data_IF_424490342300
#
_entry.id   IF_424490342300
#
_cell.length_a   1.000
_cell.length_b   1.000
_cell.length_c   1.000
_cell.angle_alpha   90.00
_cell.angle_beta   90.00
_cell.angle_gamma   90.00
#
_symmetry.space_group_name_H-M   'P 1'
#
loop_
_entity.id
_entity.type
_entity.pdbx_description
1 polymer ?
#
# COMPACT_ATOMS: atom_id res chain seq x y z
N UNK A 1 -24.32 20.86 8.54
CA UNK A 1 -22.73 19.71 8.68
C UNK A 1 -22.93 20.11 10.43
N UNK A 2 -23.12 18.48 10.96
CA UNK A 2 -23.27 18.71 12.42
C UNK A 2 -21.57 19.56 13.41
N UNK A 3 -21.91 20.72 13.95
CA UNK A 3 -20.54 20.77 14.93
C UNK A 3 -19.59 20.16 14.98
N UNK A 4 -20.34 18.93 15.30
CA UNK A 4 -19.00 17.80 15.84
C UNK A 4 -17.89 16.95 15.09
N UNK A 5 -18.37 17.76 13.08
CA UNK A 5 -17.20 16.77 11.85
C UNK A 5 -16.24 18.19 12.18
N UNK A 6 -16.71 19.34 12.31
CA UNK A 6 -15.81 20.79 12.08
C UNK A 6 -14.49 21.00 13.32
N UNK A 7 -14.83 20.22 14.23
CA UNK A 7 -13.58 20.25 15.63
C UNK A 7 -13.35 18.85 15.26
N UNK A 8 -13.51 17.92 14.95
CA UNK A 8 -12.73 16.40 14.47
C UNK A 8 -11.92 16.76 13.38
N UNK A 9 -11.93 17.55 12.24
CA UNK A 9 -11.34 17.99 11.32
C UNK A 9 -9.89 18.79 11.66
N UNK A 10 -10.56 19.85 12.21
CA UNK A 10 -9.65 20.79 13.12
C UNK A 10 -8.81 20.06 13.57
N UNK A 11 -8.81 19.15 14.32
CA UNK A 11 -7.98 18.38 15.54
C UNK A 11 -6.95 17.82 14.94
N UNK A 12 -7.49 16.77 13.73
CA UNK A 12 -6.67 16.34 12.70
C UNK A 12 -5.48 16.95 12.17
N UNK A 13 -6.10 18.37 11.30
CA UNK A 13 -5.19 18.77 11.11
C UNK A 13 -3.87 19.87 12.06
N UNK A 14 -4.46 20.30 13.04
CA UNK A 14 -3.45 20.37 14.32
C UNK A 14 -3.16 19.43 14.90
N UNK A 15 -3.12 18.20 14.58
CA UNK A 15 -2.19 16.85 14.87
C UNK A 15 -0.59 17.17 13.61
N UNK A 16 -1.70 16.09 12.49
CA UNK A 16 -0.25 16.72 11.64
C UNK A 16 0.42 17.71 11.28
N UNK A 17 -0.35 18.78 11.83
CA UNK A 17 1.12 20.34 12.15
C UNK A 17 1.68 19.59 13.16
N UNK A 18 1.09 19.59 14.24
CA UNK A 18 1.82 19.12 15.34
C UNK A 18 3.28 18.73 15.49
N UNK A 19 2.64 17.05 14.87
CA UNK A 19 4.06 16.46 14.66
C UNK A 19 4.98 16.77 13.90
N UNK A 20 4.63 17.60 12.87
CA UNK A 20 5.49 18.46 12.31
C UNK A 20 6.92 19.02 12.26
N UNK A 21 7.22 19.27 13.68
CA UNK A 21 8.14 19.13 14.38
C UNK A 21 9.48 18.32 14.83
N UNK A 22 8.85 16.89 14.77
CA UNK A 22 9.68 15.81 14.87
C UNK A 22 9.56 14.68 13.74
N UNK A 23 11.07 14.72 13.52
CA UNK A 23 11.54 13.51 12.49
C UNK A 23 11.20 13.54 11.20
N UNK A 24 11.77 12.56 10.58
CA UNK A 24 12.30 12.68 8.90
C UNK A 24 11.82 11.01 8.07
N UNK A 25 11.98 11.21 6.81
CA UNK A 25 12.01 9.68 6.24
C UNK A 25 11.55 10.04 4.87
N UNK A 26 11.88 9.11 4.14
CA UNK A 26 11.55 8.06 2.82
C UNK A 26 10.41 8.18 2.56
N UNK A 27 9.25 8.50 1.74
CA UNK A 27 8.15 8.46 0.90
C UNK A 27 8.46 7.98 -0.71
N UNK A 28 8.14 7.23 -1.04
CA UNK A 28 8.07 7.34 -3.21
C UNK A 28 8.05 8.45 -3.64
N UNK A 29 8.55 9.63 -3.82
CA UNK A 29 8.38 10.00 -4.40
C UNK A 29 7.01 10.38 -5.28
N UNK A 30 6.25 11.79 -5.30
CA UNK A 30 4.91 11.12 -6.09
C UNK A 30 4.83 11.07 -7.59
N UNK A 31 4.40 10.45 -8.11
CA UNK A 31 4.81 10.18 -9.84
C UNK A 31 4.58 11.73 -9.97
N UNK A 32 5.09 12.30 -11.24
CA UNK A 32 5.42 13.37 -11.53
C UNK A 32 4.37 13.03 -12.79
N UNK A 33 3.66 14.01 -13.00
CA UNK A 33 2.69 14.07 -14.14
C UNK A 33 3.38 13.95 -15.50
N UNK A 34 4.80 14.13 -15.45
CA UNK A 34 5.57 14.64 -16.73
C UNK A 34 7.17 13.90 -16.70
N UNK A 35 7.62 12.66 -17.13
CA UNK A 35 8.64 12.55 -16.55
C UNK A 35 10.07 12.47 -18.23
N UNK A 36 9.78 12.80 -19.34
CA UNK A 36 10.23 12.81 -20.10
C UNK A 36 11.38 13.82 -20.25
N UNK A 37 11.26 15.04 -20.84
CA UNK A 37 12.49 15.94 -21.05
C UNK A 37 12.53 16.75 -20.07
N UNK A 38 11.29 16.59 -19.00
CA UNK A 38 11.43 17.00 -18.04
C UNK A 38 11.65 16.61 -16.50
N UNK A 39 11.87 15.26 -16.56
CA UNK A 39 11.90 14.25 -15.31
C UNK A 39 13.32 15.04 -14.68
N UNK A 40 13.05 13.96 -13.15
CA UNK A 40 13.94 14.50 -12.27
C UNK A 40 15.33 14.68 -12.94
N UNK A 41 16.17 15.65 -12.66
CA UNK A 41 17.30 15.75 -12.97
C UNK A 41 18.15 14.78 -12.01
N UNK A 42 19.46 14.50 -11.85
CA UNK A 42 19.91 14.06 -10.39
C UNK A 42 19.79 15.80 -9.64
N UNK A 43 20.39 16.60 -10.12
CA UNK A 43 20.22 18.17 -9.10
C UNK A 43 18.87 17.74 -8.06
N UNK A 44 17.36 17.28 -8.83
CA UNK A 44 15.93 17.52 -7.40
C UNK A 44 16.59 16.48 -6.82
N UNK A 45 17.48 15.17 -6.85
CA UNK A 45 17.74 14.29 -6.01
C UNK A 45 18.63 14.51 -4.96
N UNK A 46 19.46 15.21 -5.18
CA UNK A 46 20.53 16.06 -4.21
C UNK A 46 20.13 17.18 -3.75
N UNK A 47 19.04 17.79 -3.68
CA UNK A 47 18.65 19.02 -3.18
C UNK A 47 18.73 19.13 -1.58
N UNK A 48 18.57 20.00 -1.24
CA UNK A 48 18.39 20.26 0.45
C UNK A 48 17.63 20.05 1.10
N UNK A 49 16.26 20.83 0.26
CA UNK A 49 15.19 20.91 0.45
C UNK A 49 13.91 21.20 -0.95
N UNK A 50 13.29 20.36 -0.35
CA UNK A 50 11.56 20.19 -1.68
C UNK A 50 10.53 19.97 -1.20
N UNK A 51 10.06 20.52 -1.84
CA UNK A 51 8.27 21.07 -1.35
C UNK A 51 7.56 20.69 -2.91
N UNK A 52 6.70 19.45 -2.77
CA UNK A 52 5.92 19.16 -4.21
C UNK A 52 4.59 19.23 -3.59
N UNK A 53 3.75 20.26 -4.68
CA UNK A 53 1.83 19.71 -4.20
C UNK A 53 1.56 18.74 -5.50
N UNK A 54 1.25 17.92 -5.28
CA UNK A 54 0.73 17.59 -6.06
C UNK A 54 -0.85 17.55 -6.34
N UNK A 55 -1.61 17.81 -7.48
CA UNK A 55 -3.17 18.03 -7.55
C UNK A 55 -3.78 17.41 -8.49
N UNK A 56 -4.94 16.43 -8.62
CA UNK A 56 -5.91 16.43 -9.68
C UNK A 56 -7.56 16.11 -9.70
N UNK A 57 -7.80 16.58 -10.53
CA UNK A 57 -9.21 16.56 -10.92
C UNK A 57 -9.38 15.56 -11.98
N UNK A 58 -10.61 14.91 -11.99
CA UNK A 58 -11.28 14.16 -12.28
C UNK A 58 -13.19 13.82 -12.58
N UNK A 59 -13.50 13.34 -13.50
CA UNK A 59 -14.50 12.71 -13.98
C UNK A 59 -14.44 11.42 -13.73
N UNK A 60 -15.42 10.48 -13.73
CA UNK A 60 -15.34 8.79 -13.32
C UNK A 60 -17.03 8.22 -13.74
N UNK A 61 -16.86 6.88 -13.91
CA UNK A 61 -17.60 6.46 -14.00
C UNK A 61 -17.66 5.24 -13.47
N UNK A 62 -18.54 4.36 -12.63
CA UNK A 62 -17.99 3.26 -11.79
C UNK A 62 -19.55 2.18 -11.80
N UNK A 63 -19.02 1.39 -12.00
CA UNK A 63 -20.06 -0.20 -12.07
C UNK A 63 -19.58 -0.56 -10.93
N UNK A 64 -20.00 -0.69 -9.79
CA UNK A 64 -19.67 -1.34 -8.89
C UNK A 64 -21.21 -2.46 -8.02
N UNK A 65 -21.10 -3.19 -8.83
CA UNK A 65 -21.98 -4.58 -8.56
C UNK A 65 -21.06 -4.94 -7.28
N UNK A 66 -22.36 -6.13 -6.20
CA UNK A 66 -21.84 -7.10 -5.24
C UNK A 66 -22.27 -8.32 -5.93
N UNK A 67 -21.40 -9.35 -5.97
CA UNK A 67 -21.90 -10.92 -6.70
C UNK A 67 -22.81 -11.66 -5.61
N UNK A 68 -23.27 -10.96 -4.89
CA UNK A 68 -24.13 -11.43 -3.64
C UNK A 68 -25.58 -11.65 -4.62
N UNK A 69 -26.19 -13.12 -4.61
CA UNK A 69 -27.61 -13.32 -4.58
C UNK A 69 -27.40 -13.82 -2.78
N UNK A 70 -28.88 -12.52 -2.80
CA UNK A 70 -28.74 -13.02 -0.94
C UNK A 70 -28.72 -12.03 0.20
N UNK A 71 -29.26 -11.58 0.46
CA UNK A 71 -29.64 -10.67 1.83
C UNK A 71 -28.59 -9.77 2.42
N UNK A 72 -29.29 -8.90 2.67
CA UNK A 72 -29.63 -8.01 4.23
C UNK A 72 -28.61 -6.90 4.61
N UNK A 73 -27.45 -6.80 3.99
CA UNK A 73 -26.17 -6.06 4.98
C UNK A 73 -25.74 -4.83 3.78
N UNK A 74 -26.16 -4.88 2.09
CA UNK A 74 -25.51 -4.29 1.28
C UNK A 74 -26.53 -3.18 1.05
N UNK A 75 -24.98 -1.75 1.33
CA UNK A 75 -26.14 -0.52 1.42
C UNK A 75 -25.83 0.03 -0.03
N UNK A 76 -27.24 -0.31 -0.40
CA UNK A 76 -27.45 -0.04 -1.54
C UNK A 76 -27.53 1.06 -2.43
N UNK A 77 -26.84 2.24 -1.23
CA UNK A 77 -25.92 3.15 -1.61
C UNK A 77 -24.55 3.48 -2.54
N UNK A 78 -23.99 1.67 -2.44
CA UNK A 78 -23.21 1.48 -2.79
C UNK A 78 -22.61 0.81 -4.21
N UNK A 79 -23.95 0.23 -4.90
CA UNK A 79 -24.66 -0.30 -5.83
C UNK A 79 -25.35 -0.22 -7.08
N UNK A 80 -24.78 1.10 -7.66
CA UNK A 80 -25.14 1.66 -8.66
C UNK A 80 -24.04 2.02 -9.79
N UNK A 81 -24.39 1.76 -10.77
CA UNK A 81 -23.64 2.61 -11.75
C UNK A 81 -23.41 3.92 -11.83
N UNK A 82 -22.94 4.35 -11.03
CA UNK A 82 -22.91 5.83 -11.11
C UNK A 82 -21.18 6.73 -11.47
N UNK A 83 -21.89 7.86 -11.85
CA UNK A 83 -20.99 9.07 -12.58
C UNK A 83 -20.60 9.63 -11.36
N UNK A 84 -19.40 10.04 -10.88
CA UNK A 84 -18.75 11.07 -9.74
C UNK A 84 -17.47 11.22 -10.32
N UNK A 85 -17.37 12.85 -9.46
CA UNK A 85 -15.89 13.54 -9.54
C UNK A 85 -15.74 13.43 -8.22
N UNK A 86 -14.22 13.98 -8.31
CA UNK A 86 -13.29 13.74 -7.36
C UNK A 86 -12.22 14.24 -7.47
N UNK A 87 -11.65 14.91 -6.17
CA UNK A 87 -10.05 16.00 -6.37
C UNK A 87 -9.26 14.98 -5.20
N UNK A 88 -8.12 15.05 -5.89
CA UNK A 88 -7.18 14.56 -4.68
C UNK A 88 -6.11 15.58 -4.74
N UNK A 89 -5.27 15.90 -3.60
CA UNK A 89 -4.44 16.96 -3.19
C UNK A 89 -3.32 16.22 -2.60
N UNK A 90 -1.77 16.34 -2.70
CA UNK A 90 -0.77 15.85 -1.86
C UNK A 90 0.28 16.77 -1.83
N UNK A 91 1.01 16.57 -0.84
CA UNK A 91 1.99 17.49 -0.37
C UNK A 91 2.85 16.60 -0.07
N UNK A 92 4.63 16.80 -0.52
CA UNK A 92 5.31 15.99 -0.48
C UNK A 92 6.41 16.69 0.43
N UNK A 93 6.76 17.47 1.55
CA UNK A 93 8.11 18.43 1.94
C UNK A 93 9.57 17.03 2.35
N UNK A 94 10.24 17.14 1.52
CA UNK A 94 12.13 16.69 1.48
C UNK A 94 13.00 17.13 1.95
N UNK A 95 13.85 17.18 3.30
CA UNK A 95 14.75 17.98 3.84
C UNK A 95 16.09 16.92 3.83
N UNK A 96 16.85 17.23 3.20
CA UNK A 96 18.30 16.44 3.20
C UNK A 96 19.61 16.86 3.65
N UNK A 97 19.68 17.19 4.84
CA UNK A 97 20.82 17.52 5.51
C UNK A 97 21.87 16.36 5.74
N UNK A 98 23.26 16.13 5.55
CA UNK A 98 24.06 15.18 5.47
C UNK A 98 23.60 14.66 6.81
N UNK A 99 23.77 13.15 6.38
CA UNK A 99 23.28 12.24 6.89
C UNK A 99 21.89 11.61 7.58
N UNK A 100 21.11 12.55 7.04
CA UNK A 100 19.63 12.54 7.57
C UNK A 100 18.71 12.82 6.37
N UNK A 101 18.16 12.13 6.30
CA UNK A 101 16.48 12.66 5.74
C UNK A 101 15.20 12.76 6.13
N UNK A 102 14.76 13.96 5.69
CA UNK A 102 13.31 14.37 5.99
C UNK A 102 12.34 14.05 5.22
N UNK A 103 10.68 13.25 4.99
CA UNK A 103 9.75 13.62 4.18
C UNK A 103 8.66 13.56 5.40
N UNK A 104 7.86 14.58 4.86
CA UNK A 104 6.53 14.93 5.35
C UNK A 104 5.47 14.91 4.18
N UNK A 105 4.45 13.79 4.08
CA UNK A 105 3.30 14.13 3.29
C UNK A 105 2.06 14.26 3.96
N UNK A 106 1.10 14.93 3.28
CA UNK A 106 -0.01 14.57 3.75
C UNK A 106 -0.76 14.60 1.87
N UNK A 107 -2.06 13.94 2.39
CA UNK A 107 -2.73 13.90 1.36
C UNK A 107 -4.59 14.43 1.49
N UNK A 108 -5.29 14.52 0.88
CA UNK A 108 -6.43 14.61 1.01
C UNK A 108 -6.94 14.27 -0.27
N UNK A 109 -8.09 13.33 0.04
CA UNK A 109 -9.45 13.29 -1.24
C UNK A 109 -10.63 13.17 -1.01
N UNK A 110 -11.16 13.67 -2.40
CA UNK A 110 -12.84 14.24 -1.99
C UNK A 110 -13.15 13.65 -2.79
N UNK A 111 -14.68 13.06 -2.90
CA UNK A 111 -15.57 12.61 -4.54
C UNK A 111 -16.84 13.05 -4.12
N UNK A 112 -17.44 13.08 -4.92
CA UNK A 112 -18.71 14.02 -4.96
C UNK A 112 -19.51 13.04 -6.04
N UNK A 113 -20.79 12.69 -5.21
CA UNK A 113 -21.60 11.59 -6.27
C UNK A 113 -22.81 12.43 -6.24
N UNK A 114 -23.38 12.99 -7.23
CA UNK A 114 -24.49 13.77 -7.79
C UNK A 114 -26.20 12.98 -7.35
N UNK A 115 -25.78 11.52 -7.76
CA UNK A 115 -26.69 10.62 -7.70
C UNK A 115 -27.12 10.16 -6.23
N UNK A 116 -26.73 10.27 -5.21
CA UNK A 116 -26.48 9.22 -4.19
C UNK A 116 -26.76 11.02 -2.74
N UNK A 117 -27.72 12.05 -3.61
CA UNK A 117 -28.27 13.32 -2.28
C UNK A 117 -27.01 14.16 -1.96
N UNK A 118 -26.29 14.29 -3.03
CA UNK A 118 -24.93 14.90 -3.30
C UNK A 118 -23.93 14.60 -1.99
N UNK A 119 -23.93 13.56 -1.96
CA UNK A 119 -22.68 12.79 -1.06
C UNK A 119 -21.16 13.18 -1.65
N UNK A 120 -20.55 13.92 -0.33
CA UNK A 120 -19.45 14.30 -0.21
C UNK A 120 -18.36 12.99 0.71
N UNK A 121 -18.05 12.25 -0.28
CA UNK A 121 -16.75 11.29 0.81
C UNK A 121 -15.27 12.03 0.61
N UNK A 122 -15.01 11.83 1.69
CA UNK A 122 -13.57 12.76 1.93
C UNK A 122 -12.49 11.92 2.86
N UNK A 123 -11.20 11.47 2.21
CA UNK A 123 -10.58 10.88 3.22
C UNK A 123 -8.97 11.89 3.02
N UNK A 124 -8.26 11.37 4.06
CA UNK A 124 -7.35 12.22 4.61
C UNK A 124 -5.89 11.31 5.09
N UNK A 125 -5.05 11.27 4.35
CA UNK A 125 -3.83 10.31 5.24
C UNK A 125 -2.74 11.37 5.22
N UNK A 126 -1.93 11.13 6.25
CA UNK A 126 -0.25 12.16 6.77
C UNK A 126 0.51 11.15 7.15
N UNK A 127 1.80 11.48 7.05
CA UNK A 127 2.91 10.24 7.03
C UNK A 127 4.33 11.65 7.35
N UNK A 128 5.02 10.56 7.94
CA UNK A 128 6.56 11.35 8.26
C UNK A 128 7.20 10.26 8.90
N UNK A 129 8.36 10.31 7.72
CA UNK A 129 9.66 8.95 7.64
C UNK A 129 10.76 9.88 7.73
N UNK A 130 11.72 9.05 8.97
CA UNK A 130 12.64 9.80 9.46
C UNK A 130 14.25 8.69 8.78
N UNK A 131 14.96 8.71 8.20
CA UNK A 131 16.06 8.28 8.03
C UNK A 131 17.35 9.26 8.10
N UNK A 132 18.53 8.20 9.16
CA UNK A 132 19.48 8.77 9.60
C UNK A 132 20.80 7.64 9.72
N UNK A 133 22.06 8.31 9.25
CA UNK A 133 22.84 7.28 9.41
C UNK A 133 23.72 8.08 10.80
N UNK A 134 23.44 7.49 12.19
CA UNK A 134 24.18 8.29 12.86
C UNK A 134 25.86 7.69 13.18
N UNK A 135 26.35 6.87 12.47
CA UNK A 135 27.47 6.03 12.59
C UNK A 135 27.43 5.54 11.05
N UNK A 136 28.91 4.97 10.22
CA UNK A 136 29.33 4.75 9.33
C UNK A 136 28.50 3.37 8.57
N UNK A 137 28.50 2.68 9.94
CA UNK A 137 27.38 1.22 9.73
C UNK A 137 26.25 1.23 9.87
N UNK A 138 25.51 2.27 10.32
CA UNK A 138 24.23 1.92 10.71
C UNK A 138 23.50 2.77 10.59
N UNK A 139 22.26 2.66 9.75
CA UNK A 139 21.58 3.12 9.31
C UNK A 139 19.84 3.48 10.02
N UNK A 140 19.43 4.09 10.81
CA UNK A 140 18.17 4.25 11.30
C UNK A 140 16.96 4.69 10.46
N UNK A 141 15.82 4.12 10.63
CA UNK A 141 14.82 4.54 10.03
C UNK A 141 13.47 4.73 10.81
N UNK A 142 12.69 5.55 11.14
CA UNK A 142 11.90 5.44 11.69
C UNK A 142 10.60 6.20 11.01
N UNK A 143 8.82 5.37 11.31
CA UNK A 143 8.08 6.48 10.69
C UNK A 143 6.69 6.79 11.36
N UNK A 144 6.27 7.30 11.20
CA UNK A 144 4.56 7.52 11.38
C UNK A 144 3.57 7.79 10.26
N UNK A 145 2.69 7.19 10.27
CA UNK A 145 1.56 7.18 9.82
C UNK A 145 0.09 7.72 10.29
N UNK A 146 -1.22 8.61 9.99
CA UNK A 146 -2.22 8.57 9.80
C UNK A 146 -3.26 8.63 8.86
N UNK A 147 -3.99 7.86 9.06
CA UNK A 147 -5.25 8.20 8.08
C UNK A 147 -6.66 8.07 8.15
N UNK A 148 -7.58 8.68 7.77
CA UNK A 148 -8.33 8.31 8.03
C UNK A 148 -9.49 7.89 6.47
N UNK A 149 -10.44 7.33 6.73
CA UNK A 149 -11.16 6.57 5.48
C UNK A 149 -12.83 6.33 6.07
N UNK A 150 -13.47 7.06 5.56
CA UNK A 150 -15.05 6.57 5.44
C UNK A 150 -15.56 5.27 5.15
N UNK A 151 -15.06 4.68 4.41
CA UNK A 151 -15.07 3.18 3.90
C UNK A 151 -14.21 2.25 4.46
N UNK A 152 -14.56 0.87 4.31
CA UNK A 152 -14.05 -0.20 4.57
C UNK A 152 -12.92 -0.59 3.22
N UNK A 153 -11.58 -0.68 3.02
CA UNK A 153 -11.73 -1.22 1.64
C UNK A 153 -10.31 -2.48 2.18
N UNK A 154 -11.03 -3.67 1.24
CA UNK A 154 -9.59 -5.01 1.30
C UNK A 154 -9.10 -4.98 0.16
N UNK A 155 -8.10 -4.95 -0.10
CA UNK A 155 -7.30 -5.14 -1.51
C UNK A 155 -6.93 -6.67 -1.18
N UNK A 156 -7.65 -7.85 -1.76
CA UNK A 156 -7.23 -9.27 -1.01
C UNK A 156 -6.14 -9.66 -1.79
N UNK A 157 -4.84 -10.01 -1.42
CA UNK A 157 -3.38 -10.49 -2.50
C UNK A 157 -2.53 -9.41 -2.12
N UNK A 158 -2.93 -8.00 -1.76
CA UNK A 158 -1.95 -7.48 -1.47
C UNK A 158 -1.21 -7.50 0.00
N UNK A 159 0.55 -8.16 -0.86
CA UNK A 159 1.57 -8.52 0.45
C UNK A 159 1.99 -6.87 0.93
N UNK A 160 1.26 -6.78 2.57
CA UNK A 160 2.04 -5.77 3.07
C UNK A 160 3.92 -5.65 3.19
N UNK A 161 4.21 -5.07 2.67
CA UNK A 161 5.65 -5.04 2.27
C UNK A 161 6.31 -4.77 3.94
N UNK A 162 7.35 -5.07 4.09
CA UNK A 162 7.68 -4.95 5.60
C UNK A 162 8.33 -3.61 5.99
N UNK A 163 8.34 -2.51 4.99
CA UNK A 163 8.54 -1.29 5.40
C UNK A 163 7.00 -1.11 5.76
N UNK A 164 6.40 -1.23 6.98
CA UNK A 164 4.74 -0.24 7.40
C UNK A 164 4.71 0.76 6.76
N UNK A 165 5.32 1.44 6.06
CA UNK A 165 4.85 2.75 5.09
C UNK A 165 3.95 2.43 3.60
N UNK A 166 3.61 1.62 3.48
CA UNK A 166 2.70 1.38 2.66
C UNK A 166 1.25 2.13 2.98
N UNK A 167 1.86 3.25 3.02
CA UNK A 167 0.72 4.51 2.69
C UNK A 167 0.14 4.19 1.07
N UNK A 168 -0.10 3.15 0.89
CA UNK A 168 -1.14 2.76 -0.47
C UNK A 168 -2.29 3.82 -0.36
N UNK A 169 -2.04 4.97 -1.43
CA UNK A 169 -2.63 6.29 -1.84
C UNK A 169 -4.09 5.36 -1.78
N UNK A 170 -4.62 6.06 -1.51
CA UNK A 170 -6.22 6.14 -1.10
C UNK A 170 -6.84 5.26 -2.58
N UNK A 171 -7.11 3.74 -2.93
CA UNK A 171 -8.15 3.60 -3.93
C UNK A 171 -8.90 3.51 -3.03
N UNK A 172 -9.90 4.20 -3.06
CA UNK A 172 -11.42 3.98 -2.52
C UNK A 172 -12.17 3.22 -3.48
N UNK A 173 -12.05 2.28 -4.82
CA UNK A 173 -12.18 1.95 -6.00
C UNK A 173 -12.38 0.32 -5.57
N UNK A 174 -11.95 -0.25 -3.99
CA UNK A 174 -12.01 -1.20 -3.34
C UNK A 174 -12.89 -1.20 -2.18
N UNK A 175 -13.46 -0.06 -1.70
CA UNK A 175 -14.53 -0.03 -1.19
C UNK A 175 -15.14 -1.12 -0.96
N UNK A 176 -15.46 -2.14 0.51
CA UNK A 176 -15.99 -3.48 0.45
C UNK A 176 -17.47 -2.84 1.28
N UNK A 177 -17.98 -1.41 2.37
CA UNK A 177 -18.66 -1.45 2.91
C UNK A 177 -17.95 0.27 3.46
N UNK A 178 -19.14 0.76 3.32
CA UNK A 178 -19.17 1.96 4.33
C UNK A 178 -19.25 2.05 5.66
N UNK A 179 -18.00 2.40 6.61
CA UNK A 179 -17.20 1.75 7.65
C UNK A 179 -16.05 2.93 7.79
N UNK A 180 -16.58 3.88 8.84
CA UNK A 180 -15.25 5.32 9.11
C UNK A 180 -14.29 4.20 9.90
N UNK A 181 -13.15 4.42 9.48
CA UNK A 181 -11.90 4.08 10.05
C UNK A 181 -10.74 5.42 10.25
N UNK A 182 -10.14 5.20 11.59
CA UNK A 182 -8.86 5.99 11.76
C UNK A 182 -7.70 4.79 11.92
N UNK A 183 -7.17 5.09 10.88
CA UNK A 183 -5.73 3.89 11.24
C UNK A 183 -4.41 5.09 11.48
N UNK A 184 -3.57 4.31 12.68
CA UNK A 184 -2.45 5.27 13.34
C UNK A 184 -1.07 3.82 12.89
N UNK A 185 -0.15 4.34 12.29
CA UNK A 185 1.02 3.89 11.94
C UNK A 185 2.44 3.59 12.63
N UNK A 186 3.42 3.45 13.01
CA UNK A 186 4.22 3.78 13.28
C UNK A 186 5.37 2.44 13.30
N UNK A 187 6.75 2.41 12.58
CA UNK A 187 7.84 1.84 12.14
C UNK A 187 8.96 2.41 12.37
N UNK A 188 9.87 1.31 13.65
CA UNK A 188 11.18 1.74 13.53
C UNK A 188 12.26 0.59 12.86
N UNK A 189 12.82 0.92 12.11
CA UNK A 189 13.91 0.00 11.70
C UNK A 189 15.62 0.41 11.79
N UNK A 190 16.81 -0.29 12.04
CA UNK A 190 17.84 -0.35 12.33
C UNK A 190 18.64 -1.53 11.36
N UNK A 191 19.53 -0.56 10.50
CA UNK A 191 20.26 -1.33 10.09
C UNK A 191 21.71 -1.51 10.11
N UNK A 192 22.27 -2.46 10.35
CA UNK A 192 23.94 -2.49 10.84
C UNK A 192 24.68 -3.29 9.46
N UNK A 193 25.53 -2.58 9.00
CA UNK A 193 26.31 -3.32 7.91
C UNK A 193 27.97 -3.42 8.73
N UNK A 194 28.16 -5.12 8.75
CA UNK A 194 29.02 -5.84 9.15
C UNK A 194 30.25 -5.32 9.05
N UNK A 195 30.35 -5.45 6.88
CA UNK A 195 31.59 -5.80 6.12
C UNK A 195 30.29 -5.17 4.63
N UNK A 196 31.36 -4.85 3.35
CA UNK A 196 31.55 -4.86 2.25
C UNK A 196 30.14 -6.09 2.08
N UNK A 197 30.41 -6.80 2.16
CA UNK A 197 29.03 -8.14 1.97
C UNK A 197 28.13 -8.59 3.31
N UNK A 198 27.88 -7.79 4.26
CA UNK A 198 27.24 -8.18 5.19
C UNK A 198 26.17 -7.43 5.95
N UNK A 199 25.31 -7.39 5.99
CA UNK A 199 24.26 -6.50 6.81
C UNK A 199 23.25 -7.51 7.43
N UNK A 200 22.75 -7.00 8.68
CA UNK A 200 21.93 -6.75 9.29
C UNK A 200 20.62 -6.02 9.48
N UNK A 201 19.09 -6.84 8.95
CA UNK A 201 17.77 -5.82 9.29
C UNK A 201 17.20 -5.91 10.70
N UNK A 202 16.99 -4.64 11.38
CA UNK A 202 16.05 -5.06 12.57
C UNK A 202 15.29 -4.03 12.53
N UNK A 203 13.41 -5.22 12.43
CA UNK A 203 12.24 -3.78 12.29
C UNK A 203 11.38 -4.15 13.07
N UNK A 204 10.70 -3.14 13.73
CA UNK A 204 9.02 -2.93 14.65
C UNK A 204 8.36 -2.09 14.06
N UNK A 205 7.01 -2.77 13.88
CA UNK A 205 6.24 -1.80 13.37
C UNK A 205 5.04 -2.18 14.45
N UNK A 206 3.68 -1.19 14.42
CA UNK A 206 2.33 -1.05 15.53
C UNK A 206 1.63 -0.35 14.56
N UNK A 207 0.43 -1.00 13.69
CA UNK A 207 -0.43 -0.10 13.32
C UNK A 207 -1.45 -0.50 13.95
N UNK A 208 -2.58 0.46 14.75
CA UNK A 208 -3.73 0.69 14.88
C UNK A 208 -4.57 1.25 14.00
N UNK A 209 -6.12 0.41 14.03
CA UNK A 209 -7.06 0.76 13.64
C UNK A 209 -8.56 0.66 14.27
N UNK A 210 -8.83 2.01 14.73
CA UNK A 210 -10.11 2.14 14.92
C UNK A 210 -10.98 2.18 14.11
N UNK A 211 -12.22 1.50 14.26
CA UNK A 211 -13.22 1.51 13.13
C UNK A 211 -14.74 2.30 14.14
N UNK A 212 -15.03 3.58 13.53
CA UNK A 212 -16.07 3.99 14.42
C UNK A 212 -17.23 3.76 14.88
N UNK A 213 -17.41 3.47 16.33
CA UNK A 213 -18.98 2.72 16.43
C UNK A 213 -18.47 1.10 16.49
N UNK A 214 -17.37 0.71 15.99
CA UNK A 214 -17.57 -0.77 16.15
C UNK A 214 -15.54 -1.13 16.66
N UNK A 215 -15.26 -2.06 16.08
CA UNK A 215 -14.07 -2.46 16.86
C UNK A 215 -12.95 -2.01 16.97
N UNK A 216 -11.68 -2.00 18.02
CA UNK A 216 -10.56 -1.56 17.61
C UNK A 216 -9.35 -2.53 17.15
N UNK A 217 -8.56 -2.56 16.65
CA UNK A 217 -7.49 -3.76 16.54
C UNK A 217 -6.05 -2.96 16.31
N UNK A 218 -5.36 -3.80 16.93
CA UNK A 218 -3.79 -3.78 16.90
C UNK A 218 -2.86 -4.94 16.50
N UNK A 219 -1.86 -4.43 14.85
CA UNK A 219 -1.35 -5.27 14.46
C UNK A 219 0.49 -4.98 14.68
N UNK A 220 0.81 -5.84 15.05
CA UNK A 220 2.24 -5.88 15.76
C UNK A 220 3.14 -6.55 14.83
N UNK A 221 4.56 -6.12 14.20
CA UNK A 221 5.04 -6.94 13.62
C UNK A 221 6.44 -6.83 14.29
N UNK A 222 7.35 -7.76 14.25
CA UNK A 222 8.91 -7.75 14.88
C UNK A 222 9.35 -8.15 13.81
N UNK A 223 10.67 -8.14 13.03
CA UNK A 223 11.49 -9.21 12.33
C UNK A 223 12.96 -8.29 12.28
N UNK A 224 13.60 -9.61 12.40
CA UNK A 224 15.35 -9.63 11.52
C UNK A 224 15.54 -10.24 10.68
N UNK A 225 16.50 -9.42 9.77
CA UNK A 225 16.81 -10.02 8.43
C UNK A 225 18.44 -9.69 8.44
N UNK A 226 19.10 -11.14 8.33
CA UNK A 226 20.61 -10.94 8.28
C UNK A 226 20.76 -11.51 6.58
N UNK A 227 21.66 -10.53 5.14
CA UNK A 227 21.83 -10.74 4.04
C UNK A 227 23.48 -10.31 4.04
N UNK A 228 24.06 -11.65 3.05
CA UNK A 228 25.31 -11.66 2.99
C UNK A 228 24.96 -12.18 1.12
N UNK A 229 26.02 -11.11 0.95
CA UNK A 229 26.57 -11.16 -0.34
C UNK A 229 27.69 -12.09 -0.77
N UNK A 230 27.47 -13.28 -1.16
CA UNK A 230 28.49 -14.37 -2.01
C UNK A 230 29.03 -14.26 -3.00
N UNK A 231 28.87 -13.18 -3.86
CA UNK A 231 29.33 -12.71 -5.06
C UNK A 231 29.11 -11.03 -5.31
N UNK A 232 29.48 -11.16 -6.55
CA UNK A 232 28.49 -10.07 -7.00
C UNK A 232 27.35 -9.72 -7.52
N UNK A 233 26.97 -11.24 -7.70
CA UNK A 233 25.67 -11.08 -8.22
C UNK A 233 24.54 -12.37 -7.73
N UNK A 234 25.07 -12.69 -6.16
CA UNK A 234 24.80 -13.78 -5.60
C UNK A 234 24.08 -13.15 -4.12
N UNK A 235 23.03 -13.09 -3.53
CA UNK A 235 22.98 -12.66 -2.07
C UNK A 235 22.31 -13.61 -1.43
N UNK A 236 22.83 -13.86 -0.33
CA UNK A 236 21.85 -14.70 0.84
C UNK A 236 21.18 -14.16 1.68
N UNK A 237 20.00 -14.13 1.91
CA UNK A 237 18.91 -13.67 3.02
C UNK A 237 18.67 -14.70 4.21
N UNK A 238 18.74 -14.66 5.40
CA UNK A 238 17.95 -15.43 6.61
C UNK A 238 17.27 -14.22 7.05
N UNK A 239 15.66 -15.08 7.22
CA UNK A 239 14.76 -13.95 8.26
C UNK A 239 14.34 -14.38 9.18
N UNK A 240 13.51 -14.04 10.21
CA UNK A 240 12.63 -14.18 11.03
C UNK A 240 11.98 -12.92 11.35
N UNK A 241 10.44 -13.38 11.31
CA UNK A 241 9.55 -12.10 11.63
C UNK A 241 8.34 -13.32 12.92
N UNK A 242 8.04 -12.16 13.86
CA UNK A 242 6.96 -12.35 14.41
C UNK A 242 5.58 -11.17 14.10
N UNK A 243 4.58 -12.14 14.74
CA UNK A 243 3.50 -10.54 14.23
C UNK A 243 2.31 -11.20 15.58
N UNK A 244 1.99 -10.15 15.82
CA UNK A 244 0.18 -10.20 16.82
C UNK A 244 -0.59 -9.25 16.38
N UNK A 245 -1.73 -9.95 15.82
CA UNK A 245 -3.00 -8.98 15.73
C UNK A 245 -3.93 -9.18 16.61
N UNK A 246 -4.21 -8.22 17.46
CA UNK A 246 -5.37 -8.03 18.41
C UNK A 246 -6.10 -7.46 18.82
N UNK A 247 -7.93 -7.64 19.33
CA UNK A 247 -8.50 -6.58 19.06
C UNK A 247 -8.58 -6.27 20.26
N UNK A 248 -8.51 -4.69 20.78
CA UNK A 248 -8.29 -4.11 21.41
C UNK A 248 -9.67 -3.23 22.62
N UNK A 249 -10.79 -3.37 21.85
CA UNK A 249 -11.97 -3.36 22.33
C UNK A 249 -13.28 -3.87 21.29
N UNK A 250 -14.03 -4.27 21.70
CA UNK A 250 -15.30 -4.83 21.26
C UNK A 250 -15.34 -6.38 21.65
N UNK A 251 -15.67 -7.30 21.46
CA UNK A 251 -16.26 -8.69 21.42
C UNK A 251 -14.16 -9.14 21.88
N UNK A 252 -13.90 -10.03 23.10
CA UNK A 252 -13.09 -10.51 23.34
C UNK A 252 -12.72 -11.69 22.44
N UNK A 253 -12.29 -11.65 21.22
CA UNK A 253 -11.80 -12.45 20.30
C UNK A 253 -10.39 -12.46 20.50
N UNK A 254 -10.22 -13.98 20.73
CA UNK A 254 -8.52 -14.49 20.57
C UNK A 254 -7.31 -13.89 19.98
N UNK A 255 -6.41 -13.42 20.36
CA UNK A 255 -5.20 -13.03 19.34
C UNK A 255 -4.76 -14.27 18.08
N UNK A 256 -4.71 -13.29 16.93
CA UNK A 256 -3.78 -14.42 16.06
C UNK A 256 -2.08 -13.58 16.60
N UNK A 257 -1.40 -14.69 16.65
CA UNK A 257 -0.19 -14.74 16.41
C UNK A 257 0.47 -15.67 14.88
N UNK A 258 1.25 -14.78 14.42
CA UNK A 258 2.56 -15.46 13.78
C UNK A 258 3.69 -14.90 14.07
N UNK A 259 4.77 -16.51 13.52
CA UNK A 259 6.00 -16.67 13.42
C UNK A 259 6.34 -17.28 11.88
N UNK A 260 6.78 -16.40 11.56
CA UNK A 260 7.70 -16.64 9.76
C UNK A 260 9.50 -16.87 10.41
N UNK A 261 10.21 -18.04 9.74
CA UNK A 261 11.80 -18.07 9.25
C UNK A 261 11.71 -18.31 7.95
N UNK A 262 12.34 -17.19 7.01
CA UNK A 262 12.45 -17.55 5.41
C UNK A 262 13.98 -17.21 5.29
N UNK A 263 14.12 -18.34 4.50
CA UNK A 263 16.00 -18.54 3.55
C UNK A 263 15.62 -17.82 2.07
N UNK A 264 16.51 -16.98 1.46
CA UNK A 264 16.36 -16.32 0.85
C UNK A 264 17.53 -16.38 -0.24
N UNK A 265 17.09 -16.58 -1.59
CA UNK A 265 18.41 -16.06 -2.63
C UNK A 265 18.09 -14.58 -3.98
N UNK A 266 19.43 -13.76 -3.54
CA UNK A 266 18.73 -12.79 -4.57
C UNK A 266 19.64 -13.22 -5.48
N UNK A 267 19.56 -12.85 -6.82
CA UNK A 267 20.04 -12.94 -8.13
C UNK A 267 20.08 -11.28 -8.92
N UNK A 268 21.18 -10.78 -9.01
CA UNK A 268 21.22 -9.80 -9.39
C UNK A 268 22.17 -9.72 -10.77
N UNK A 269 22.17 -10.31 -12.20
CA UNK A 269 22.86 -9.73 -13.43
C UNK A 269 22.55 -9.09 -14.33
N UNK A 270 23.11 -8.43 -15.16
CA UNK A 270 22.64 -8.07 -16.50
C UNK A 270 22.69 -9.60 -17.03
N UNK A 271 21.60 -9.94 -17.63
CA UNK A 271 21.41 -11.02 -18.16
C UNK A 271 20.94 -10.63 -19.92
N UNK A 272 21.86 -10.25 -20.81
CA UNK A 272 21.75 -10.19 -22.06
C UNK A 272 22.59 -8.66 -22.22
N UNK A 273 23.06 -8.16 -23.86
CA UNK A 273 24.28 -7.20 -23.07
C UNK A 273 23.55 -5.83 -23.64
N UNK A 274 22.01 -5.98 -23.10
CA UNK A 274 21.54 -4.34 -23.18
C UNK A 274 20.25 -4.18 -21.72
N UNK A 275 19.26 -5.61 -21.44
CA UNK A 275 18.80 -5.25 -20.59
C UNK A 275 19.40 -5.81 -19.25
N UNK A 276 18.77 -4.99 -18.19
CA UNK A 276 18.86 -4.98 -16.35
C UNK A 276 17.84 -6.37 -15.69
N UNK A 277 18.33 -6.77 -15.57
CA UNK A 277 17.56 -8.32 -15.09
C UNK A 277 17.70 -8.56 -13.65
N UNK A 278 16.70 -8.85 -12.50
CA UNK A 278 16.76 -8.49 -10.68
C UNK A 278 15.62 -10.00 -10.87
N UNK A 279 16.21 -10.88 -10.06
CA UNK A 279 15.99 -12.08 -9.43
C UNK A 279 15.82 -12.27 -8.07
N UNK A 280 14.73 -12.08 -7.21
CA UNK A 280 14.82 -12.70 -6.03
C UNK A 280 13.85 -13.75 -5.82
N UNK A 281 14.24 -14.58 -4.75
CA UNK A 281 13.52 -15.74 -4.75
C UNK A 281 13.55 -16.05 -2.81
N UNK A 282 12.75 -16.24 -2.03
CA UNK A 282 12.64 -16.70 -0.57
C UNK A 282 11.77 -17.87 -0.41
N UNK A 283 12.35 -18.60 0.28
CA UNK A 283 11.44 -19.63 0.79
C UNK A 283 11.75 -19.75 2.11
N UNK A 284 10.67 -20.46 2.96
CA UNK A 284 10.02 -19.89 4.42
C UNK A 284 8.94 -21.22 4.93
N UNK A 285 8.75 -20.60 6.00
CA UNK A 285 7.71 -21.52 6.72
C UNK A 285 7.18 -19.89 7.80
N UNK A 286 5.61 -20.69 7.91
CA UNK A 286 5.00 -20.18 8.84
C UNK A 286 4.24 -20.55 10.12
N UNK A 287 4.08 -20.19 11.06
CA UNK A 287 3.83 -20.91 11.93
C UNK A 287 2.26 -19.96 12.44
N UNK A 288 1.14 -19.96 12.02
CA UNK A 288 0.06 -19.19 12.85
C UNK A 288 -0.66 -19.90 14.01
N UNK A 289 -0.77 -19.00 14.54
CA UNK A 289 -1.81 -19.52 15.82
C UNK A 289 -2.97 -19.09 16.05
N UNK A 290 -4.02 -19.17 16.32
CA UNK A 290 -5.99 -19.02 16.59
C UNK A 290 -6.21 -19.37 17.60
N UNK A 291 -7.33 -19.33 17.42
CA UNK A 291 -8.16 -19.83 18.60
C UNK A 291 -8.63 -21.13 18.25
N UNK A 292 -8.62 -21.64 17.11
CA UNK A 292 -8.57 -23.41 16.41
C UNK A 292 -7.27 -24.12 16.68
N UNK A 293 -6.24 -23.36 17.60
CA UNK A 293 -5.11 -24.12 17.67
C UNK A 293 -3.74 -23.65 16.45
N UNK A 294 -2.74 -24.37 16.34
CA UNK A 294 -1.56 -23.56 15.78
C UNK A 294 -1.32 -24.62 14.37
N UNK A 295 -0.88 -23.65 12.92
CA UNK A 295 -0.58 -24.29 11.64
C UNK A 295 0.41 -23.84 11.30
N UNK A 296 1.07 -24.87 10.54
CA UNK A 296 2.30 -24.47 10.05
C UNK A 296 2.09 -24.78 8.62
N UNK A 297 2.54 -23.47 8.03
CA UNK A 297 2.29 -23.16 6.61
C UNK A 297 3.86 -22.96 5.65
N UNK A 298 3.81 -23.79 4.54
CA UNK A 298 5.17 -23.18 3.71
C UNK A 298 4.73 -22.01 2.82
N UNK A 299 5.81 -20.97 2.90
CA UNK A 299 5.38 -19.83 2.46
C UNK A 299 6.42 -19.38 1.54
N UNK A 300 6.23 -17.99 1.03
CA UNK A 300 7.59 -18.12 0.00
C UNK A 300 7.77 -16.25 -1.05
N UNK A 301 8.42 -16.34 -1.29
CA UNK A 301 8.29 -15.46 -2.59
C UNK A 301 9.18 -15.45 -3.47
N UNK A 302 9.03 -14.56 -5.21
CA UNK A 302 9.42 -14.53 -6.18
C UNK A 302 9.49 -12.73 -6.56
N UNK A 303 10.91 -12.49 -6.94
CA UNK A 303 10.22 -11.12 -7.49
C UNK A 303 11.21 -11.50 -8.97
N UNK A 304 10.58 -11.06 -9.86
CA UNK A 304 11.29 -10.83 -11.02
C UNK A 304 11.31 -9.18 -11.40
N UNK A 305 12.46 -8.30 -11.52
CA UNK A 305 12.19 -7.25 -12.34
C UNK A 305 13.32 -7.03 -13.51
N UNK A 306 12.50 -6.60 -14.43
CA UNK A 306 13.54 -6.44 -15.94
C UNK A 306 13.31 -4.80 -16.96
N UNK A 307 14.19 -4.29 -16.68
CA UNK A 307 14.64 -3.37 -17.95
C UNK A 307 14.30 -3.88 -18.73
N UNK A 308 13.26 -3.62 -19.94
CA UNK A 308 12.84 -3.82 -21.23
C UNK A 308 13.41 -3.16 -22.32
N UNK A 309 13.19 -1.83 -21.90
CA UNK A 309 14.34 -0.58 -22.94
C UNK A 309 14.84 -0.05 -22.00
N UNK A 310 15.31 1.20 -22.85
CA UNK A 310 15.69 2.31 -21.93
C UNK A 310 14.70 3.09 -21.01
N UNK A 311 13.10 2.96 -21.58
CA UNK A 311 11.90 3.93 -21.46
C UNK A 311 11.30 2.98 -20.69
N UNK A 312 11.11 1.32 -20.66
CA UNK A 312 10.23 0.63 -20.11
C UNK A 312 10.72 -0.17 -19.63
N UNK A 313 10.15 -0.99 -17.98
CA UNK A 313 10.34 -1.72 -16.80
C UNK A 313 9.24 -2.95 -16.71
N UNK A 314 9.48 -3.75 -16.67
CA UNK A 314 8.35 -4.76 -16.15
C UNK A 314 8.71 -5.39 -14.71
N UNK A 315 7.74 -5.45 -13.84
CA UNK A 315 8.43 -6.22 -12.50
C UNK A 315 6.86 -7.76 -12.27
N UNK A 316 7.55 -8.58 -12.20
CA UNK A 316 6.01 -9.48 -11.50
C UNK A 316 7.10 -9.77 -9.76
N UNK A 317 6.24 -9.95 -8.85
CA UNK A 317 6.19 -10.52 -7.41
C UNK A 317 5.02 -11.66 -7.55
N UNK A 318 5.68 -12.89 -7.26
CA UNK A 318 4.76 -14.02 -6.32
C UNK A 318 5.31 -13.72 -4.81
N UNK A 319 3.53 -13.81 -4.51
CA UNK A 319 3.71 -13.93 -2.56
C UNK A 319 3.02 -14.92 -2.25
N UNK A 320 3.76 -15.89 -1.52
CA UNK A 320 2.31 -17.13 -0.86
C UNK A 320 2.66 -16.67 0.48
N UNK A 321 1.60 -16.28 1.47
CA UNK A 321 1.79 -15.96 3.12
C UNK A 321 0.82 -15.96 3.59
N UNK A 322 0.63 -15.61 4.82
CA UNK A 322 -0.40 -15.48 5.79
C UNK A 322 -0.44 -14.35 5.75
N UNK A 323 -1.79 -13.64 5.74
CA UNK A 323 -2.27 -12.26 6.07
C UNK A 323 -3.15 -12.18 6.66
N UNK A 324 -3.46 -10.94 7.68
CA UNK A 324 -4.52 -10.85 8.39
C UNK A 324 -5.05 -9.59 8.19
N UNK A 325 -6.31 -8.96 7.16
CA UNK A 325 -6.60 -7.49 6.55
C UNK A 325 -7.28 -7.24 7.90
N UNK A 326 -7.09 -6.05 7.60
CA UNK A 326 -7.17 -5.16 8.78
C UNK A 326 -8.92 -5.20 9.27
N UNK A 327 -9.24 -5.18 10.34
CA UNK A 327 -10.48 -4.97 10.95
C UNK A 327 -11.09 -6.79 11.06
N UNK A 328 -10.18 -7.63 10.63
CA UNK A 328 -10.52 -9.33 10.85
C UNK A 328 -9.37 -9.78 11.58
N UNK A 329 -10.05 -10.96 12.55
CA UNK A 329 -9.43 -11.53 13.12
C UNK A 329 -9.19 -12.78 12.55
N UNK A 330 -9.36 -13.36 10.87
CA UNK A 330 -9.30 -14.31 10.17
C UNK A 330 -8.25 -14.18 9.62
N UNK A 331 -7.20 -15.01 9.48
CA UNK A 331 -5.95 -15.13 8.91
C UNK A 331 -6.18 -15.90 7.28
N UNK A 332 -5.68 -14.89 6.36
CA UNK A 332 -5.87 -15.13 5.27
C UNK A 332 -4.46 -16.26 4.31
N UNK A 333 -4.33 -17.28 4.20
CA UNK A 333 -3.55 -17.96 3.26
C UNK A 333 -3.29 -17.70 2.12
N UNK A 334 -2.61 -17.02 1.33
CA UNK A 334 -2.90 -17.04 0.04
C UNK A 334 -1.89 -17.12 -0.85
N UNK A 335 -1.73 -17.61 -2.22
CA UNK A 335 -0.80 -17.22 -3.39
C UNK A 335 -1.34 -16.15 -4.33
N UNK A 336 -0.63 -15.29 -4.33
CA UNK A 336 -0.32 -13.79 -5.38
C UNK A 336 0.33 -13.41 -6.51
N UNK A 337 -0.01 -12.96 -7.30
CA UNK A 337 0.52 -12.43 -8.44
C UNK A 337 0.57 -11.12 -8.70
N UNK A 338 1.78 -9.97 -8.70
CA UNK A 338 1.50 -9.10 -8.79
C UNK A 338 2.33 -8.17 -9.92
N UNK A 339 1.95 -8.10 -11.25
CA UNK A 339 2.75 -7.17 -12.09
C UNK A 339 2.20 -5.67 -12.11
N UNK A 340 3.78 -5.29 -12.23
CA UNK A 340 4.01 -3.24 -12.56
C UNK A 340 4.84 -3.41 -14.38
N UNK A 341 4.17 -3.06 -15.37
CA UNK A 341 4.55 -2.78 -16.33
C UNK A 341 4.53 -1.59 -16.50
N UNK A 342 5.46 -0.33 -16.62
CA UNK A 342 5.52 0.72 -17.18
C UNK A 342 6.60 1.28 -17.89
N UNK A 343 6.22 2.20 -18.76
CA UNK A 343 6.67 3.11 -19.52
C UNK A 343 6.69 4.03 -20.02
N UNK A 344 7.62 4.99 -21.07
CA UNK A 344 7.30 6.07 -21.99
C UNK A 344 7.26 5.35 -23.41
N UNK A 345 5.91 5.93 -24.72
CA UNK A 345 6.21 5.95 -25.38
C UNK A 345 6.88 6.90 -26.08
N UNK A 346 7.11 7.91 -26.13
CA UNK A 346 7.64 9.07 -26.14
C UNK A 346 7.63 10.19 -25.20
N UNK A 347 8.72 11.24 -25.13
CA UNK A 347 8.65 12.05 -24.11
C UNK A 347 7.03 12.55 -23.15
N UNK A 348 6.23 12.48 -23.86
CA UNK A 348 4.83 13.07 -23.23
C UNK A 348 4.10 11.99 -22.88
N UNK A 349 4.07 10.58 -23.45
CA UNK A 349 2.98 9.62 -23.33
C UNK A 349 3.82 8.46 -22.36
N UNK A 350 3.37 8.23 -20.92
CA UNK A 350 2.94 7.12 -20.48
C UNK A 350 2.32 5.94 -20.08
N UNK A 351 2.68 5.07 -20.33
CA UNK A 351 1.69 3.81 -19.57
C UNK A 351 1.99 3.38 -18.57
N UNK A 352 1.03 2.88 -17.83
CA UNK A 352 1.26 1.64 -16.37
C UNK A 352 0.38 0.61 -16.37
N UNK A 353 0.32 -0.33 -16.59
CA UNK A 353 -0.61 -1.35 -16.07
C UNK A 353 0.21 -2.11 -15.03
N UNK A 354 -1.12 -2.57 -13.77
CA UNK A 354 -0.71 -3.41 -12.48
C UNK A 354 -2.09 -4.21 -12.31
N UNK A 355 -1.52 -5.06 -13.27
CA UNK A 355 -2.46 -6.72 -13.01
C UNK A 355 -1.87 -7.15 -11.39
N UNK A 356 -3.22 -7.77 -10.41
CA UNK A 356 -2.68 -8.64 -9.95
C UNK A 356 -4.07 -9.63 -9.55
N UNK A 357 -3.91 -10.47 -9.23
CA UNK A 357 -4.00 -11.65 -9.11
C UNK A 357 -4.14 -12.59 -7.45
N UNK A 358 -5.23 -13.02 -6.76
CA UNK A 358 -5.00 -13.56 -5.36
C UNK A 358 -5.83 -14.83 -5.65
N UNK A 359 -5.80 -16.33 -5.13
CA UNK A 359 -6.16 -17.26 -4.39
C UNK A 359 -5.65 -17.63 -3.34
N UNK A 360 -6.98 -18.20 -2.89
CA UNK A 360 -6.51 -18.13 -1.33
C UNK A 360 -7.83 -18.30 -0.44
N UNK A 361 -7.64 -18.70 0.80
CA UNK A 361 -8.12 -19.46 1.54
C UNK A 361 -8.32 -18.17 2.93
N UNK A 362 -9.70 -18.23 3.62
CA UNK A 362 -10.04 -17.46 4.67
C UNK A 362 -9.98 -18.25 5.71
N UNK A 363 -9.47 -18.28 7.15
CA UNK A 363 -9.35 -19.23 8.24
C UNK A 363 -8.41 -20.24 7.68
N UNK A 364 -8.22 -21.24 8.69
CA UNK A 364 -7.26 -22.34 9.12
C UNK A 364 -7.41 -23.48 9.33
N UNK A 365 -7.26 -24.24 9.08
CA UNK A 365 -7.88 -26.30 8.76
C UNK A 365 -9.09 -26.50 7.78
N UNK A 366 -9.89 -27.24 8.10
CA UNK A 366 -10.71 -27.54 7.36
C UNK A 366 -12.40 -26.70 6.93
N UNK A 367 -12.40 -25.99 7.86
CA UNK A 367 -13.37 -25.25 7.39
C UNK A 367 -12.78 -23.63 6.44
N UNK A 368 -11.69 -23.68 6.01
CA UNK A 368 -11.09 -22.43 5.56
C UNK A 368 -11.94 -22.34 4.13
N UNK A 369 -12.61 -21.27 3.57
CA UNK A 369 -13.36 -20.78 2.75
C UNK A 369 -12.57 -20.29 1.74
N UNK A 370 -12.28 -21.14 0.71
CA UNK A 370 -11.77 -20.47 -0.59
C UNK A 370 -12.18 -18.93 -1.30
N UNK A 371 -11.00 -18.16 -1.77
CA UNK A 371 -11.80 -16.73 -2.62
C UNK A 371 -10.49 -17.35 -3.51
N UNK A 372 -11.18 -16.28 -5.00
CA UNK A 372 -10.55 -15.68 -5.61
C UNK A 372 -10.38 -14.21 -6.03
N UNK A 373 -9.24 -13.39 -6.20
CA UNK A 373 -9.32 -11.79 -6.78
C UNK A 373 -8.46 -11.54 -8.21
N UNK A 374 -9.24 -10.98 -8.67
CA UNK A 374 -8.54 -10.39 -10.13
C UNK A 374 -8.68 -8.63 -9.48
N UNK A 375 -7.71 -8.27 -9.90
CA UNK A 375 -7.08 -6.84 -9.63
C UNK A 375 -6.60 -6.30 -10.97
N UNK A 376 -7.33 -4.96 -11.35
CA UNK A 376 -6.33 -4.53 -12.75
C UNK A 376 -6.21 -3.07 -13.10
N UNK A 377 -5.13 -2.10 -13.14
CA UNK A 377 -5.59 -0.49 -13.08
C UNK A 377 -4.31 -0.21 -13.70
N UNK A 378 -4.96 -0.01 -15.68
CA UNK A 378 -4.45 0.69 -16.58
C UNK A 378 -4.51 2.60 -16.69
N UNK A 379 -3.65 2.93 -16.84
CA UNK A 379 -3.37 4.24 -16.89
C UNK A 379 -2.35 4.86 -17.81
N UNK A 380 -3.04 5.45 -18.85
CA UNK A 380 -1.93 6.24 -19.73
C UNK A 380 -2.38 8.04 -18.88
N UNK A 381 -1.21 8.38 -18.91
CA UNK A 381 -1.20 9.83 -18.82
C UNK A 381 -0.42 10.61 -20.40
N UNK A 382 -0.87 11.89 -20.55
CA UNK A 382 -0.25 13.14 -21.87
C UNK A 382 0.28 13.71 -20.99
N UNK A 383 1.34 14.21 -20.84
CA UNK A 383 2.07 15.28 -20.37
C UNK A 383 1.85 16.87 -21.12
N UNK A 384 0.58 17.50 -21.28
CA UNK A 384 0.48 18.64 -21.72
C UNK A 384 1.09 19.94 -21.64
N UNK A 385 2.05 19.70 -20.45
CA UNK A 385 3.27 21.16 -20.10
C UNK A 385 4.53 20.24 -19.04
N UNK A 386 5.07 20.61 -18.17
CA UNK A 386 6.10 20.49 -17.57
C UNK A 386 5.14 20.35 -16.12
N UNK A 387 3.80 20.84 -15.84
CA UNK A 387 3.22 20.61 -14.72
C UNK A 387 2.11 20.14 -14.69
N UNK A 388 1.68 19.79 -16.12
CA UNK A 388 0.45 18.81 -16.52
C UNK A 388 0.28 18.34 -17.25
N UNK A 389 -0.89 16.76 -16.53
CA UNK A 389 -0.76 16.07 -17.61
C UNK A 389 -2.54 15.79 -17.43
N UNK A 390 -3.12 15.14 -18.68
CA UNK A 390 -4.40 14.24 -18.79
C UNK A 390 -4.21 13.22 -18.47
N UNK A 391 -4.77 12.31 -18.20
CA UNK A 391 -5.00 10.78 -17.95
C UNK A 391 -5.85 10.12 -17.80
N UNK A 392 -5.91 9.03 -18.68
CA UNK A 392 -7.01 8.16 -18.74
C UNK A 392 -6.75 6.92 -17.92
N UNK A 393 -7.99 6.44 -17.29
CA UNK A 393 -7.56 4.93 -15.85
C UNK A 393 -8.73 4.61 -16.44
N UNK A 394 -8.58 3.10 -16.18
CA UNK A 394 -9.16 1.85 -16.37
C UNK A 394 -9.26 1.09 -15.04
N UNK A 395 -9.83 0.87 -14.21
CA UNK A 395 -9.70 -0.44 -13.51
C UNK A 395 -10.94 -1.06 -13.29
N UNK A 396 -10.36 -2.72 -12.76
CA UNK A 396 -11.24 -3.23 -12.60
C UNK A 396 -11.14 -4.18 -11.21
N UNK A 397 -11.70 -4.53 -10.28
CA UNK A 397 -11.14 -5.06 -9.24
C UNK A 397 -12.99 -6.27 -9.15
N UNK A 398 -12.42 -7.53 -9.10
CA UNK A 398 -13.21 -8.65 -8.52
C UNK A 398 -12.96 -9.58 -7.26
N UNK A 399 -13.55 -9.95 -6.39
CA UNK A 399 -13.07 -11.36 -5.49
C UNK A 399 -14.56 -11.21 -5.54
N UNK A 400 -14.73 -13.52 -5.09
CA UNK A 400 -15.27 -14.38 -4.88
C UNK A 400 -15.06 -14.94 -3.89
N UNK A 401 -15.91 -15.36 -2.80
CA UNK A 401 -15.46 -16.12 -1.96
C UNK A 401 -16.75 -17.43 -1.93
N UNK A 402 -16.18 -18.88 -1.88
CA UNK A 402 -16.83 -20.36 -2.30
C UNK A 402 -17.97 -20.42 -0.82
N UNK A 403 -17.91 -19.65 0.04
CA UNK A 403 -19.46 -19.79 0.87
C UNK A 403 -19.29 -18.11 2.03
N UNK A 404 -20.56 -17.44 1.95
CA UNK A 404 -20.35 -16.87 2.67
C UNK A 404 -20.98 -16.31 4.35
N UNK A 405 -21.13 -17.81 4.87
CA UNK A 405 -21.72 -17.76 5.84
C UNK A 405 -20.47 -17.79 7.10
N UNK A 406 -19.41 -17.67 7.02
CA UNK A 406 -18.00 -17.23 7.94
C UNK A 406 -17.15 -15.90 7.36
N UNK A 407 -17.77 -15.06 6.91
CA UNK A 407 -17.24 -13.98 6.29
C UNK A 407 -17.25 -12.97 7.69
N UNK A 408 -15.63 -12.07 7.53
CA UNK A 408 -16.15 -10.90 8.48
C UNK A 408 -17.12 -9.74 7.82
N UNK A 409 -18.09 -9.53 9.31
CA UNK A 409 -19.49 -8.86 9.00
C UNK A 409 -18.86 -7.45 7.72
N UNK A 410 -17.43 -6.94 7.70
CA UNK A 410 -17.38 -5.76 6.31
C UNK A 410 -17.15 -6.60 5.57
N UNK A 411 -17.15 -7.82 5.13
CA UNK A 411 -16.91 -8.59 3.57
C UNK A 411 -18.14 -9.03 3.39
N UNK A 412 -18.26 -8.25 2.14
CA UNK A 412 -19.83 -8.71 1.23
C UNK A 412 -18.91 -10.56 0.50
N UNK A 413 -19.55 -11.00 0.21
CA UNK A 413 -19.34 -12.81 -0.56
C UNK A 413 -18.92 -12.89 -2.01
N UNK A 414 -19.01 -11.55 -2.46
CA UNK A 414 -18.53 -10.89 -3.95
C UNK A 414 -18.11 -9.47 -4.10
N UNK A 415 -17.14 -8.89 -4.98
CA UNK A 415 -17.64 -7.94 -5.07
C UNK A 415 -17.15 -7.62 -6.62
N UNK A 416 -17.65 -7.29 -7.47
CA UNK A 416 -17.30 -6.70 -9.07
C UNK A 416 -17.68 -5.74 -9.28
N UNK A 417 -16.40 -4.61 -9.71
CA UNK A 417 -16.27 -3.43 -10.03
C UNK A 417 -15.27 -3.01 -10.65
N UNK A 418 -15.86 -2.54 -11.52
CA UNK A 418 -15.01 -1.72 -13.16
C UNK A 418 -15.72 -0.31 -13.07
N UNK A 419 -14.28 0.02 -13.70
CA UNK A 419 -15.13 1.58 -13.79
C UNK A 419 -13.75 2.32 -14.78
N UNK A 420 -14.14 3.57 -15.09
CA UNK A 420 -13.05 4.76 -15.78
C UNK A 420 -12.78 5.66 -15.13
N UNK A 421 -12.00 6.43 -15.22
CA UNK A 421 -11.48 7.77 -15.05
C UNK A 421 -10.99 8.73 -16.20
N UNK A 422 -11.15 9.79 -16.24
CA UNK A 422 -10.76 11.01 -17.28
C UNK A 422 -10.24 12.22 -15.88
N UNK A 423 -9.21 12.44 -16.37
CA UNK A 423 -9.30 13.54 -15.29
C UNK A 423 -7.13 14.28 -15.59
N UNK A 424 -7.34 15.58 -15.13
CA UNK A 424 -5.69 16.35 -15.18
C UNK A 424 -5.06 15.95 -13.72
N UNK A 425 -4.09 16.00 -13.98
CA UNK A 425 -2.84 15.93 -12.64
C UNK A 425 -2.22 17.75 -13.02
N UNK A 426 -2.17 18.14 -12.02
CA UNK A 426 -1.02 18.82 -12.07
C UNK A 426 -0.05 18.75 -10.51
N UNK A 427 1.51 19.06 -11.12
CA UNK A 427 2.42 19.02 -9.85
C UNK A 427 3.02 20.59 -10.07
N UNK A 428 3.02 20.90 -8.45
CA UNK A 428 3.45 22.35 -8.53
C UNK A 428 4.96 21.97 -7.64
N UNK A 429 6.09 22.48 -7.80
CA UNK A 429 7.01 22.24 -6.78
C UNK A 429 7.31 23.63 -6.23
N UNK A 430 6.94 23.53 -4.84
CA UNK A 430 7.05 25.27 -4.34
C UNK A 430 8.29 25.42 -3.87
N UNK A 431 9.03 24.45 -3.39
CA UNK A 431 10.32 25.00 -2.88
C UNK A 431 11.51 23.87 -3.51
N UNK A 432 12.72 24.57 -4.12
CA UNK A 432 13.54 23.75 -4.91
C UNK A 432 14.94 24.03 -4.62
#
# INVERSE_FOLDING_TARGET
MPLGQAIRITSVLALVLSIARVGYGQTAEPPRPFHGLFGPTQNDQTRPRQLDLNWSVYGAQDDNSFLSNETDIVDSTLQANRMYSGANISLAYTRRPPRKVLTLTASSAARYYPDLHQLVSTRYSGGVLFDVIPADRWQVQTAGTLSYSPYYEVVLGSSPGLSGLDVAGPNADYAASRQDSMTYGSFIGAKRTFSATSSMNMSYGLRYTQFLGAAQYADQRAGIRYTRAVSKSFSLNLGYQQSAVTQVRGSKEPAIYGRNIDLGLGYNRTLFSSSRTSIGFTSGTSTVTTAGGSQFLVTGSARLMRQLSRLWTAQLLYDRGVQVPEGTLRPFFNDTVNGNISGYFNSRVMLRVLPSYAHGKVGLGAQANPYNSVSNTTRIEFGLGRQVALYVEHFYYRYAFANNADLPPMLAGGLNRKGARVGLTLWTPVIR
#
